data_IF_204704492138
#
_entry.id   IF_204704492138
#
_cell.length_a   1.000
_cell.length_b   1.000
_cell.length_c   1.000
_cell.angle_alpha   90.00
_cell.angle_beta   90.00
_cell.angle_gamma   90.00
#
_symmetry.space_group_name_H-M   'P 1'
#
loop_
_entity.id
_entity.type
_entity.pdbx_description
1 polymer ?
#
# COMPACT_ATOMS: atom_id res chain seq x y z
N UNK A 1 -27.46 16.15 16.14
CA UNK A 1 -27.47 16.29 18.07
C UNK A 1 -27.79 18.15 18.39
N UNK A 2 -27.52 19.17 17.99
CA UNK A 2 -27.97 20.46 18.29
C UNK A 2 -29.05 20.73 17.39
N UNK A 3 -29.30 20.66 16.30
CA UNK A 3 -30.36 20.96 15.19
C UNK A 3 -31.59 20.25 15.70
N UNK A 4 -31.66 19.15 16.85
CA UNK A 4 -33.10 18.14 17.00
C UNK A 4 -33.19 19.23 18.56
N UNK A 5 -32.71 19.98 18.88
CA UNK A 5 -33.11 20.59 20.55
C UNK A 5 -33.93 21.35 19.92
N UNK A 6 -35.00 20.72 20.53
CA UNK A 6 -35.95 22.36 21.17
C UNK A 6 -35.63 23.39 21.65
N UNK A 7 -36.33 24.36 20.72
CA UNK A 7 -35.75 25.79 21.69
C UNK A 7 -37.22 26.75 21.80
N UNK A 8 -37.58 26.61 22.89
CA UNK A 8 -38.94 27.79 22.61
C UNK A 8 -39.03 29.04 22.42
N UNK A 9 -39.67 30.01 22.13
CA UNK A 9 -39.99 31.15 21.09
C UNK A 9 -38.57 31.52 20.60
N UNK A 10 -38.18 30.66 19.68
CA UNK A 10 -36.81 30.56 18.96
C UNK A 10 -37.03 31.40 17.45
N UNK A 11 -38.72 31.39 17.36
CA UNK A 11 -38.61 32.24 16.37
C UNK A 11 -39.90 33.52 16.69
N UNK A 12 -39.74 34.16 17.78
CA UNK A 12 -40.59 35.08 18.47
C UNK A 12 -41.37 34.50 19.40
N UNK A 13 -41.88 35.27 19.81
CA UNK A 13 -42.93 34.93 21.16
C UNK A 13 -44.08 34.01 21.01
N UNK A 14 -44.19 32.65 21.69
CA UNK A 14 -45.25 31.51 21.05
C UNK A 14 -45.02 31.11 20.17
N UNK A 15 -43.83 31.23 19.25
CA UNK A 15 -43.42 30.20 18.39
C UNK A 15 -42.26 29.74 18.82
N UNK A 16 -42.42 28.34 19.31
CA UNK A 16 -41.37 27.09 19.36
C UNK A 16 -40.80 26.83 18.13
N UNK A 17 -39.46 25.93 18.61
CA UNK A 17 -38.92 25.10 17.46
C UNK A 17 -39.88 24.00 17.29
N UNK A 18 -40.44 23.29 16.95
CA UNK A 18 -41.21 22.38 16.25
C UNK A 18 -40.67 20.91 15.75
N UNK A 19 -39.93 21.83 14.75
CA UNK A 19 -38.88 20.76 13.65
C UNK A 19 -37.66 21.18 12.95
N UNK A 20 -37.22 20.66 12.71
CA UNK A 20 -36.30 20.97 11.66
C UNK A 20 -36.13 20.16 10.70
N UNK A 21 -35.42 21.09 9.73
CA UNK A 21 -35.17 20.64 8.10
C UNK A 21 -33.68 20.00 7.71
N UNK A 22 -33.82 18.50 7.04
CA UNK A 22 -32.39 18.29 7.18
C UNK A 22 -32.58 18.31 5.03
N UNK A 23 -31.34 18.73 4.56
CA UNK A 23 -31.79 19.00 3.15
C UNK A 23 -30.88 17.55 2.84
N UNK A 24 -31.53 16.53 2.25
CA UNK A 24 -30.29 15.19 1.59
C UNK A 24 -29.83 16.00 0.18
N UNK A 25 -28.99 16.23 -0.11
CA UNK A 25 -28.10 16.40 -0.92
C UNK A 25 -27.43 15.39 -1.87
N UNK A 26 -27.45 14.08 -1.38
CA UNK A 26 -26.81 12.43 -1.99
C UNK A 26 -27.86 11.57 -1.68
N UNK A 27 -29.11 11.80 -1.35
CA UNK A 27 -30.14 10.61 -1.40
C UNK A 27 -29.70 9.44 0.02
N UNK A 28 -29.01 10.07 1.01
CA UNK A 28 -28.15 9.50 1.95
C UNK A 28 -29.55 8.58 2.84
N UNK A 29 -30.52 9.02 3.19
CA UNK A 29 -31.99 8.58 3.44
C UNK A 29 -32.04 7.56 3.18
N UNK A 30 -32.46 7.92 1.44
CA UNK A 30 -32.69 6.92 0.37
C UNK A 30 -31.57 5.28 0.36
N UNK A 31 -30.43 5.38 0.94
CA UNK A 31 -29.31 4.51 1.17
C UNK A 31 -29.25 4.34 2.08
N UNK A 32 -29.57 4.63 3.07
CA UNK A 32 -29.97 4.25 4.38
C UNK A 32 -31.20 3.33 4.34
N UNK A 33 -32.23 3.66 3.92
CA UNK A 33 -33.76 3.23 3.78
C UNK A 33 -33.34 1.64 2.99
N UNK A 34 -32.20 1.68 2.10
CA UNK A 34 -32.35 0.63 1.51
C UNK A 34 -31.02 -0.55 1.90
N UNK A 35 -30.21 -0.20 2.41
CA UNK A 35 -28.96 -0.16 3.72
C UNK A 35 -29.29 -0.05 5.24
N UNK A 36 -29.82 -0.90 5.75
CA UNK A 36 -30.14 -0.42 7.18
C UNK A 36 -28.25 -0.31 7.93
N UNK A 37 -28.21 -1.12 7.95
CA UNK A 37 -26.54 -1.37 8.72
C UNK A 37 -25.55 -0.62 8.51
N UNK A 38 -25.88 0.30 6.84
CA UNK A 38 -24.88 1.73 6.02
C UNK A 38 -23.67 0.70 5.44
N UNK A 39 -22.96 1.20 4.92
CA UNK A 39 -21.74 1.17 4.11
C UNK A 39 -20.63 0.64 5.46
N UNK A 40 -20.05 -0.27 5.64
CA UNK A 40 -19.16 -0.56 6.46
C UNK A 40 -17.78 -0.52 5.83
N UNK A 41 -17.17 0.60 5.76
CA UNK A 41 -16.14 0.89 5.44
C UNK A 41 -15.11 0.04 4.99
N UNK A 42 -14.79 -0.83 4.72
CA UNK A 42 -13.47 -2.04 4.38
C UNK A 42 -12.56 -0.76 5.14
N UNK A 43 -11.62 -1.40 6.04
CA UNK A 43 -10.91 -0.66 6.79
C UNK A 43 -9.62 -0.67 5.43
N UNK A 44 -9.78 0.78 5.37
CA UNK A 44 -8.67 0.77 3.94
C UNK A 44 -6.94 0.97 4.62
N UNK A 45 -6.40 0.24 4.29
CA UNK A 45 -4.89 -0.21 4.46
C UNK A 45 -4.39 0.87 4.45
N UNK A 46 -3.72 1.99 4.98
CA UNK A 46 -2.35 2.93 4.57
C UNK A 46 -1.31 2.37 3.11
N UNK A 47 -1.06 3.25 2.93
CA UNK A 47 0.28 2.62 1.81
C UNK A 47 1.21 2.08 2.53
N UNK A 48 1.49 2.22 3.28
CA UNK A 48 2.49 1.46 4.17
C UNK A 48 2.09 0.00 4.78
N UNK A 49 1.47 -0.09 4.80
CA UNK A 49 0.18 -1.35 5.18
C UNK A 49 0.42 -2.10 3.96
N UNK A 50 -0.01 -1.64 2.94
CA UNK A 50 -0.22 -2.26 1.92
C UNK A 50 0.93 -2.56 1.05
N UNK A 51 2.28 -1.93 0.97
CA UNK A 51 3.49 -1.47 0.31
C UNK A 51 4.49 -2.97 1.94
N UNK A 52 3.75 -3.36 2.77
CA UNK A 52 4.15 -4.25 3.51
C UNK A 52 3.46 -5.40 3.01
N UNK A 53 2.40 -5.44 3.14
CA UNK A 53 1.85 -7.09 2.83
C UNK A 53 2.41 -7.51 1.26
N UNK A 54 2.96 -6.20 0.42
CA UNK A 54 3.21 -6.54 -1.10
C UNK A 54 4.45 -7.09 -0.70
N UNK A 55 5.82 -7.08 -0.13
CA UNK A 55 6.97 -7.32 0.12
C UNK A 55 6.90 -8.65 1.07
N UNK A 56 5.73 -8.66 1.62
CA UNK A 56 5.57 -10.28 2.16
C UNK A 56 5.03 -11.08 1.16
N UNK A 57 4.42 -10.99 0.60
CA UNK A 57 4.09 -12.10 -1.11
C UNK A 57 5.53 -11.84 -2.02
N UNK A 58 5.88 -10.80 -2.04
CA UNK A 58 6.93 -11.33 -3.21
C UNK A 58 8.07 -11.43 -2.31
N UNK A 59 8.33 -11.87 -0.79
CA UNK A 59 9.47 -12.88 0.01
C UNK A 59 9.05 -14.32 0.13
N UNK A 60 7.71 -14.53 -0.57
CA UNK A 60 6.90 -15.81 -0.38
C UNK A 60 7.31 -16.50 -1.87
N UNK A 61 6.69 -15.76 -2.67
CA UNK A 61 6.94 -16.32 -3.99
C UNK A 61 8.50 -16.24 -4.42
N UNK A 62 9.37 -15.27 -4.15
CA UNK A 62 10.63 -15.69 -4.45
C UNK A 62 11.33 -16.93 -4.29
N UNK A 63 10.76 -17.34 -2.09
CA UNK A 63 11.51 -18.35 -1.67
C UNK A 63 10.96 -19.59 -2.30
N UNK A 64 9.70 -19.66 -2.59
CA UNK A 64 8.98 -20.63 -3.75
C UNK A 64 9.85 -21.42 -4.44
N UNK A 65 10.35 -20.04 -5.79
CA UNK A 65 11.19 -20.29 -6.94
C UNK A 65 12.64 -20.44 -6.91
N UNK A 66 13.01 -20.17 -5.45
CA UNK A 66 14.13 -20.12 -4.80
C UNK A 66 15.49 -19.30 -5.72
N UNK A 67 14.95 -18.04 -5.62
CA UNK A 67 15.13 -16.89 -6.04
C UNK A 67 15.69 -16.06 -4.91
N UNK A 68 17.32 -16.73 -4.39
CA UNK A 68 17.81 -15.69 -3.25
C UNK A 68 18.17 -14.84 -3.32
N UNK A 69 18.42 -13.70 -4.67
CA UNK A 69 18.76 -12.50 -4.85
C UNK A 69 17.58 -11.63 -4.66
N UNK A 70 16.31 -11.85 -5.34
CA UNK A 70 15.14 -11.25 -4.72
C UNK A 70 14.72 -11.55 -3.51
N UNK A 71 14.97 -12.25 -2.62
CA UNK A 71 14.30 -13.18 -1.75
C UNK A 71 14.94 -11.86 -0.52
N UNK A 72 16.61 -11.89 -0.37
CA UNK A 72 17.26 -11.05 0.14
C UNK A 72 17.54 -9.55 0.13
N UNK A 73 17.07 -8.93 -0.87
CA UNK A 73 16.52 -7.66 -1.20
C UNK A 73 15.28 -7.19 -0.50
N UNK A 74 14.11 -8.12 -0.50
CA UNK A 74 12.71 -8.02 0.01
C UNK A 74 13.27 -8.31 1.31
N UNK A 75 13.50 -9.19 2.19
CA UNK A 75 13.80 -9.26 3.49
C UNK A 75 14.56 -7.86 4.17
N UNK A 76 15.92 -7.25 3.20
CA UNK A 76 16.45 -5.97 3.72
C UNK A 76 15.32 -5.15 3.72
N UNK A 77 14.44 -4.81 2.51
CA UNK A 77 13.08 -3.57 2.67
C UNK A 77 12.37 -4.14 3.71
N UNK A 78 11.96 -5.42 4.38
CA UNK A 78 11.07 -5.59 5.29
C UNK A 78 11.65 -4.94 6.56
N UNK A 79 12.72 -5.77 6.35
CA UNK A 79 13.57 -5.02 8.57
C UNK A 79 13.61 -3.52 7.87
N UNK A 80 13.93 -2.86 6.99
CA UNK A 80 14.11 -1.81 7.18
C UNK A 80 12.98 -0.85 7.19
N UNK A 81 11.64 -1.48 7.14
CA UNK A 81 10.04 -0.79 7.12
C UNK A 81 10.15 -0.84 8.72
N UNK A 82 10.10 -2.31 9.34
CA UNK A 82 10.22 -2.11 10.75
C UNK A 82 11.34 -1.06 11.25
N UNK A 83 12.58 -1.06 10.89
CA UNK A 83 13.30 0.15 11.92
C UNK A 83 13.41 1.37 11.77
N UNK A 84 12.09 1.37 10.64
CA UNK A 84 12.03 2.66 10.64
C UNK A 84 10.89 3.40 10.94
N UNK A 85 9.97 2.27 11.39
CA UNK A 85 9.03 3.06 12.38
C UNK A 85 8.89 3.88 13.36
N UNK A 86 8.06 4.70 13.64
CA UNK A 86 8.21 6.20 14.87
C UNK A 86 8.16 5.43 15.97
N UNK A 87 9.41 5.84 16.61
CA UNK A 87 9.37 4.91 17.89
C UNK A 87 9.12 5.88 18.90
N UNK A 88 8.52 7.47 18.43
CA UNK A 88 7.69 7.96 19.52
C UNK A 88 6.07 7.39 19.69
N UNK A 89 5.49 6.54 18.87
CA UNK A 89 4.30 6.33 18.90
C UNK A 89 4.39 5.22 20.01
N UNK A 90 2.66 5.74 20.64
CA UNK A 90 2.27 5.08 21.06
C UNK A 90 2.31 3.12 21.39
N UNK A 91 1.52 3.09 20.03
CA UNK A 91 1.73 1.40 19.42
C UNK A 91 2.92 1.32 19.32
N UNK A 92 4.02 1.58 18.63
CA UNK A 92 5.11 1.13 18.32
C UNK A 92 5.99 0.75 19.72
N UNK A 93 5.77 1.59 20.85
CA UNK A 93 6.50 1.77 21.69
C UNK A 93 5.83 0.11 22.95
N UNK A 94 4.79 0.44 22.57
CA UNK A 94 3.72 -1.06 23.16
C UNK A 94 3.96 -2.51 22.45
N UNK A 95 4.76 -1.99 21.25
CA UNK A 95 5.09 -3.52 20.62
C UNK A 95 7.07 -3.54 20.44
N UNK A 96 7.37 -2.56 21.11
CA UNK A 96 8.96 -2.42 20.93
C UNK A 96 9.50 -3.53 21.47
N UNK A 97 9.61 -4.36 22.26
CA UNK A 97 9.91 -6.01 22.59
C UNK A 97 9.75 -6.90 21.44
N UNK A 98 8.78 -7.08 20.96
CA UNK A 98 7.97 -7.76 19.90
C UNK A 98 8.94 -7.44 18.30
N UNK A 99 9.14 -6.31 18.24
CA UNK A 99 9.83 -5.80 17.10
C UNK A 99 11.20 -5.86 16.73
N UNK A 100 11.63 -5.78 18.22
CA UNK A 100 13.10 -5.90 18.38
C UNK A 100 13.61 -7.30 18.44
N UNK A 101 12.63 -8.22 19.05
CA UNK A 101 13.33 -9.47 18.57
C UNK A 101 12.86 -9.96 17.47
N UNK A 102 11.94 -9.59 16.53
CA UNK A 102 11.63 -10.28 15.30
C UNK A 102 13.06 -10.10 14.52
N UNK A 103 13.07 -8.32 14.65
CA UNK A 103 14.82 -7.97 14.19
C UNK A 103 15.90 -8.71 14.47
N UNK A 104 15.76 -9.01 15.97
CA UNK A 104 17.69 -9.69 16.32
C UNK A 104 17.44 -11.32 15.52
N UNK A 105 16.49 -11.97 15.87
CA UNK A 105 16.08 -13.49 15.24
C UNK A 105 16.17 -14.01 13.60
N UNK A 106 17.73 -14.00 13.17
CA UNK A 106 17.65 -14.34 12.27
C UNK A 106 17.33 -15.41 11.49
N UNK A 107 16.98 -16.27 12.25
CA UNK A 107 16.75 -17.74 11.72
C UNK A 107 15.10 -18.05 11.23
N UNK A 108 14.61 -16.79 12.04
CA UNK A 108 12.84 -16.63 11.36
C UNK A 108 13.01 -16.08 9.93
N UNK A 109 13.90 -15.14 9.55
CA UNK A 109 13.96 -13.91 8.16
C UNK A 109 14.02 -15.17 7.15
N UNK A 110 15.09 -16.70 7.09
CA UNK A 110 15.70 -17.10 6.68
C UNK A 110 14.68 -18.33 6.70
N UNK A 111 13.92 -19.08 7.53
CA UNK A 111 13.18 -19.82 7.75
C UNK A 111 11.65 -19.24 6.87
N UNK A 112 11.39 -18.13 7.40
CA UNK A 112 9.86 -17.15 6.72
C UNK A 112 8.64 -18.05 6.57
N UNK A 113 9.10 -18.96 7.68
CA UNK A 113 7.46 -19.73 7.39
C UNK A 113 6.29 -18.94 7.66
N UNK A 114 5.18 -19.92 7.57
CA UNK A 114 4.06 -19.32 8.03
C UNK A 114 3.41 -18.88 9.32
N UNK A 115 4.19 -19.30 10.32
CA UNK A 115 3.83 -18.78 11.85
C UNK A 115 4.43 -17.23 11.67
N UNK A 116 5.81 -17.31 11.05
CA UNK A 116 6.66 -15.93 10.53
C UNK A 116 5.66 -15.11 9.92
N UNK A 117 4.94 -15.06 8.78
CA UNK A 117 4.30 -14.46 8.00
C UNK A 117 3.11 -14.10 8.67
N UNK A 118 2.35 -14.59 9.44
CA UNK A 118 1.35 -14.41 10.39
C UNK A 118 1.70 -13.14 11.38
N UNK A 119 2.73 -13.50 12.19
CA UNK A 119 2.99 -12.83 13.15
C UNK A 119 3.11 -11.14 12.62
N UNK A 120 3.69 -11.22 11.12
CA UNK A 120 4.35 -10.31 10.45
C UNK A 120 2.76 -9.33 9.97
N UNK A 121 2.52 -10.58 9.72
CA UNK A 121 0.79 -9.88 8.93
C UNK A 121 -0.39 -9.37 10.42
N UNK A 122 0.05 -9.92 11.85
CA UNK A 122 -0.77 -9.52 12.79
C UNK A 122 -0.80 -8.82 13.55
N UNK A 123 0.78 -8.44 13.95
CA UNK A 123 1.55 -7.50 14.83
C UNK A 123 2.40 -5.87 14.60
N UNK A 124 2.71 -6.57 12.85
CA UNK A 124 4.01 -5.61 12.58
C UNK A 124 2.93 -4.81 11.71
N UNK A 125 2.34 -5.54 10.27
CA UNK A 125 1.59 -4.59 9.54
C UNK A 125 0.72 -3.63 9.87
N UNK A 126 -0.09 -3.71 11.05
CA UNK A 126 -1.03 -2.53 11.41
C UNK A 126 0.03 -1.63 11.92
N UNK A 127 0.93 -1.71 12.02
CA UNK A 127 1.81 -0.22 12.67
C UNK A 127 2.54 0.56 11.80
N UNK A 128 2.73 -0.14 10.31
CA UNK A 128 3.06 0.53 9.66
C UNK A 128 1.85 1.41 8.89
N UNK A 129 1.09 1.93 9.43
CA UNK A 129 -0.28 2.86 9.05
C UNK A 129 0.70 4.57 9.66
N UNK A 130 1.22 3.74 10.89
CA UNK A 130 2.03 5.06 11.41
C UNK A 130 3.35 5.82 11.01
N UNK A 131 3.91 5.44 10.09
CA UNK A 131 4.51 6.08 9.11
C UNK A 131 3.85 7.43 8.46
N UNK A 132 4.31 8.78 8.51
CA UNK A 132 4.24 9.23 7.53
C UNK A 132 4.37 9.35 6.27
N UNK A 133 3.70 9.57 5.30
CA UNK A 133 4.23 10.12 4.19
C UNK A 133 4.41 11.66 3.69
N UNK A 134 5.31 11.92 3.07
CA UNK A 134 5.55 13.69 2.74
C UNK A 134 5.22 13.44 1.21
N UNK A 135 4.68 15.04 1.48
CA UNK A 135 3.78 15.45 -0.04
C UNK A 135 5.04 14.90 -1.20
N UNK A 136 3.65 14.01 -2.04
CA UNK A 136 4.63 13.52 -3.38
C UNK A 136 5.16 12.47 -2.86
N UNK A 137 5.03 11.52 -1.87
CA UNK A 137 5.62 10.04 -1.80
C UNK A 137 4.56 9.26 -2.15
N UNK A 138 3.43 9.94 -1.98
CA UNK A 138 2.10 9.04 -2.12
C UNK A 138 2.17 8.05 -3.57
N UNK A 139 3.01 9.00 -4.44
CA UNK A 139 2.48 8.96 -6.03
C UNK A 139 3.77 7.48 -5.96
N UNK A 140 5.21 7.87 -5.65
CA UNK A 140 6.28 6.93 -5.12
C UNK A 140 5.76 5.46 -4.41
N UNK A 141 5.67 5.63 -3.96
CA UNK A 141 4.79 4.36 -3.05
C UNK A 141 3.46 3.67 -3.75
N UNK A 142 3.02 4.45 -4.42
CA UNK A 142 1.86 3.85 -5.23
C UNK A 142 2.60 3.27 -6.00
N UNK A 143 3.35 3.36 -6.80
CA UNK A 143 4.33 2.81 -7.92
C UNK A 143 4.92 1.67 -7.30
N UNK A 144 5.70 1.86 -6.21
CA UNK A 144 6.44 1.06 -5.81
C UNK A 144 5.73 -0.59 -5.24
N UNK A 145 4.43 -0.28 -4.97
CA UNK A 145 3.07 -1.42 -4.56
C UNK A 145 2.81 -2.00 -6.05
N UNK A 146 2.70 -1.44 -6.64
CA UNK A 146 2.06 -1.85 -8.17
C UNK A 146 2.99 -2.98 -8.96
N UNK A 147 4.50 -2.05 -8.65
CA UNK A 147 5.93 -2.76 -8.67
C UNK A 147 6.09 -3.97 -8.22
N UNK A 148 5.92 -3.96 -6.69
CA UNK A 148 6.19 -5.23 -6.56
C UNK A 148 5.22 -6.31 -6.77
N UNK A 149 3.64 -5.77 -6.64
CA UNK A 149 2.70 -6.98 -7.15
C UNK A 149 3.12 -7.43 -8.52
N UNK A 150 3.93 -6.87 -9.64
CA UNK A 150 4.31 -6.99 -10.83
C UNK A 150 5.21 -8.92 -10.63
N UNK A 151 6.40 -7.82 -9.76
CA UNK A 151 7.12 -8.91 -9.51
C UNK A 151 6.77 -9.92 -9.42
N UNK A 152 5.99 -10.17 -8.18
CA UNK A 152 5.15 -11.32 -7.23
C UNK A 152 4.05 -12.16 -8.66
N UNK A 153 3.77 -10.98 -9.48
CA UNK A 153 3.25 -12.01 -10.34
C UNK A 153 3.67 -13.11 -11.24
N UNK A 154 5.14 -12.50 -11.83
CA UNK A 154 5.85 -12.89 -12.86
C UNK A 154 6.69 -14.03 -12.01
N UNK A 155 6.86 -14.05 -10.87
CA UNK A 155 7.61 -15.11 -10.05
C UNK A 155 6.47 -16.09 -10.10
N UNK A 156 5.02 -15.88 -9.66
CA UNK A 156 4.07 -16.72 -9.49
C UNK A 156 4.13 -17.92 -11.13
N UNK A 157 4.03 -16.84 -11.69
CA UNK A 157 4.01 -17.71 -13.12
C UNK A 157 4.83 -18.40 -13.51
N UNK A 158 6.02 -18.12 -13.37
CA UNK A 158 7.41 -18.89 -13.62
C UNK A 158 6.97 -20.20 -12.55
N UNK A 159 6.86 -20.20 -11.46
CA UNK A 159 6.19 -21.31 -10.54
C UNK A 159 5.46 -22.24 -11.08
N UNK A 160 4.56 -21.56 -11.91
CA UNK A 160 3.35 -22.32 -12.42
C UNK A 160 3.67 -23.23 -13.77
N UNK A 161 4.63 -22.50 -14.34
CA UNK A 161 5.53 -23.10 -15.59
C UNK A 161 6.24 -24.25 -15.13
N UNK A 162 7.00 -23.89 -14.09
CA UNK A 162 8.20 -25.38 -13.82
C UNK A 162 6.75 -26.13 -13.02
N UNK A 163 5.63 -25.75 -12.55
CA UNK A 163 5.01 -27.10 -11.90
C UNK A 163 4.10 -27.90 -13.13
N UNK A 164 3.87 -27.56 -14.37
CA UNK A 164 3.05 -27.44 -15.38
C UNK A 164 1.90 -27.10 -15.10
N UNK A 165 1.71 -26.05 -14.14
CA UNK A 165 -0.03 -25.81 -14.15
C UNK A 165 -0.27 -24.33 -15.50
N UNK A 166 -1.59 -24.15 -15.69
CA UNK A 166 -2.44 -23.35 -16.22
C UNK A 166 -2.01 -22.22 -15.98
N UNK A 167 -1.06 -20.90 -16.81
CA UNK A 167 -0.92 -19.42 -16.76
C UNK A 167 -1.67 -18.62 -16.96
N UNK A 168 -2.88 -18.86 -17.31
CA UNK A 168 -3.56 -17.90 -18.49
C UNK A 168 -4.22 -16.36 -16.92
N UNK A 169 -4.24 -17.03 -15.85
CA UNK A 169 -4.96 -16.37 -14.83
C UNK A 169 -3.52 -15.15 -14.33
N UNK A 170 -2.62 -15.84 -14.28
CA UNK A 170 -1.73 -14.87 -14.28
C UNK A 170 -0.44 -14.28 -15.33
N UNK A 171 -1.21 -14.18 -16.22
CA UNK A 171 -0.97 -13.75 -17.56
C UNK A 171 -1.92 -12.60 -17.16
N UNK A 172 -2.95 -12.60 -18.00
CA UNK A 172 -4.08 -11.44 -16.95
C UNK A 172 -3.84 -10.80 -16.18
N UNK A 173 -3.47 -11.10 -14.50
CA UNK A 173 -3.05 -10.45 -13.90
C UNK A 173 -1.92 -9.62 -14.29
N UNK A 174 -0.50 -10.04 -15.05
CA UNK A 174 0.46 -9.18 -15.22
C UNK A 174 -0.03 -8.47 -16.02
N UNK A 175 -0.48 -8.66 -17.57
CA UNK A 175 -0.92 -7.38 -18.25
C UNK A 175 -1.82 -6.36 -17.69
N UNK A 176 -2.35 -6.42 -16.88
CA UNK A 176 -3.29 -5.65 -15.56
C UNK A 176 -2.38 -4.77 -14.85
N UNK A 177 -1.30 -5.50 -14.91
CA UNK A 177 -0.47 -4.68 -13.44
C UNK A 177 0.64 -4.11 -14.42
N UNK A 178 1.09 -4.10 -15.79
CA UNK A 178 1.97 -3.26 -16.65
C UNK A 178 0.74 -2.02 -17.66
N UNK A 179 -0.96 -2.51 -17.48
CA UNK A 179 -1.00 -1.00 -18.01
C UNK A 179 -1.03 0.10 -16.33
N UNK A 180 -0.99 -0.46 -15.28
CA UNK A 180 -1.30 -0.01 -13.80
C UNK A 180 0.06 0.74 -14.07
N UNK A 181 1.30 -0.13 -14.18
CA UNK A 181 2.61 0.44 -14.50
C UNK A 181 2.80 1.58 -15.21
N UNK A 182 2.54 1.47 -16.27
CA UNK A 182 1.73 2.49 -17.52
C UNK A 182 1.77 3.76 -17.12
N UNK A 183 0.43 3.92 -16.37
CA UNK A 183 -0.51 4.54 -15.76
C UNK A 183 0.34 5.71 -14.91
N UNK A 184 1.16 4.95 -13.56
CA UNK A 184 1.43 5.41 -12.47
C UNK A 184 2.95 6.29 -12.95
N UNK A 185 3.83 5.60 -14.11
CA UNK A 185 5.00 6.22 -14.38
C UNK A 185 4.57 7.88 -14.87
N UNK A 186 3.51 7.76 -15.63
CA UNK A 186 2.85 8.86 -16.34
C UNK A 186 2.05 9.99 -15.42
N UNK A 187 2.09 9.09 -13.96
CA UNK A 187 1.87 10.38 -13.03
C UNK A 187 3.23 10.49 -12.01
N UNK A 188 4.04 9.81 -12.18
CA UNK A 188 4.85 10.22 -11.32
C UNK A 188 6.16 11.10 -12.56
N UNK A 189 5.82 10.99 -13.67
CA UNK A 189 6.24 12.52 -14.53
C UNK A 189 6.02 13.84 -14.06
N UNK A 190 4.94 13.76 -13.65
CA UNK A 190 4.57 15.06 -12.92
C UNK A 190 4.85 15.36 -11.80
N UNK A 191 5.23 14.63 -10.87
CA UNK A 191 5.87 14.60 -9.64
C UNK A 191 7.06 15.08 -9.51
N UNK A 192 7.86 14.05 -9.97
CA UNK A 192 9.53 14.08 -10.22
C UNK A 192 9.84 14.88 -11.19
N UNK A 193 9.13 16.16 -11.86
CA UNK A 193 9.32 16.94 -12.66
C UNK A 193 9.82 18.31 -11.23
N UNK A 194 8.92 17.89 -10.19
CA UNK A 194 9.07 19.40 -9.31
C UNK A 194 10.06 18.84 -7.86
N UNK A 195 10.68 17.61 -8.22
CA UNK A 195 11.70 17.12 -7.35
C UNK A 195 13.38 17.29 -8.34
N UNK A 196 13.67 18.24 -8.35
CA UNK A 196 15.03 19.09 -9.12
C UNK A 196 16.85 17.92 -9.23
N UNK A 197 16.23 17.26 -8.59
CA UNK A 197 17.31 15.97 -8.34
C UNK A 197 17.53 15.08 -10.24
N UNK A 198 19.28 15.55 -10.23
CA UNK A 198 19.23 14.77 -11.74
C UNK A 198 20.05 13.51 -11.60
N UNK A 199 18.94 12.64 -11.35
CA UNK A 199 19.56 11.18 -11.69
C UNK A 199 18.91 10.57 -13.07
N UNK A 200 20.08 9.40 -13.63
CA UNK A 200 19.63 9.03 -15.06
C UNK A 200 18.81 8.26 -15.27
N UNK A 201 18.28 8.01 -14.13
CA UNK A 201 16.89 6.93 -14.23
C UNK A 201 15.73 7.43 -14.41
N UNK A 202 15.47 8.76 -13.64
CA UNK A 202 14.32 9.64 -13.50
C UNK A 202 14.53 10.53 -15.11
N UNK A 203 15.76 10.36 -15.46
CA UNK A 203 15.47 11.04 -17.08
C UNK A 203 15.17 9.86 -18.06
N UNK A 204 15.34 8.85 -17.66
CA UNK A 204 14.97 7.67 -18.21
C UNK A 204 13.17 7.06 -18.49
N UNK A 205 12.87 7.37 -16.82
CA UNK A 205 11.21 7.59 -17.14
C UNK A 205 10.97 8.81 -17.24
N UNK A 206 11.41 9.41 -18.01
CA UNK A 206 10.55 10.76 -18.38
C UNK A 206 10.41 10.66 -20.07
N UNK A 207 11.78 9.29 -20.30
CA UNK A 207 11.88 8.94 -21.92
C UNK A 207 10.10 8.32 -22.32
N UNK A 208 9.75 8.59 -23.37
CA UNK A 208 8.67 8.19 -23.91
C UNK A 208 8.45 7.11 -24.13
N UNK A 209 9.99 6.41 -24.62
CA UNK A 209 10.13 4.84 -24.58
C UNK A 209 9.80 4.50 -23.52
N UNK A 210 10.40 4.55 -22.49
CA UNK A 210 10.42 3.39 -21.08
C UNK A 210 8.70 2.80 -20.79
N UNK A 211 7.43 4.17 -21.24
CA UNK A 211 6.54 4.09 -20.78
C UNK A 211 5.57 2.75 -22.12
N UNK A 212 6.38 2.10 -23.02
CA UNK A 212 6.03 1.61 -24.17
C UNK A 212 6.33 0.22 -23.70
N UNK A 213 7.25 -0.11 -23.41
CA UNK A 213 8.11 -1.34 -23.50
C UNK A 213 9.06 -1.02 -21.97
N UNK A 214 9.13 -1.68 -21.03
CA UNK A 214 9.71 -1.70 -19.57
C UNK A 214 10.06 -3.86 -19.47
N UNK A 215 11.41 -3.91 -19.42
CA UNK A 215 11.36 -4.94 -18.42
C UNK A 215 11.56 -4.96 -16.83
N UNK A 216 11.57 -6.48 -16.45
CA UNK A 216 11.46 -6.37 -14.53
C UNK A 216 13.01 -5.57 -14.15
N UNK A 217 13.84 -5.86 -14.99
CA UNK A 217 15.38 -4.64 -14.18
C UNK A 217 14.96 -3.34 -14.65
N UNK A 218 14.56 -2.98 -15.28
CA UNK A 218 14.30 -1.00 -15.15
C UNK A 218 13.07 -0.95 -13.99
N UNK A 219 12.44 -1.84 -13.91
CA UNK A 219 11.34 -1.83 -13.09
C UNK A 219 12.00 -1.48 -11.98
N UNK A 220 12.88 -2.60 -11.47
CA UNK A 220 13.52 -2.60 -10.34
C UNK A 220 14.68 -1.26 -10.15
N UNK A 221 15.32 -1.03 -10.90
CA UNK A 221 16.12 0.23 -11.19
C UNK A 221 15.51 1.12 -10.71
N UNK A 222 14.12 1.59 -11.37
CA UNK A 222 13.16 2.62 -11.33
C UNK A 222 12.95 2.60 -9.51
N UNK A 223 12.49 1.39 -9.03
CA UNK A 223 11.68 1.27 -7.88
C UNK A 223 13.08 1.50 -6.69
N UNK A 224 14.29 0.52 -6.79
CA UNK A 224 15.30 1.08 -5.91
C UNK A 224 15.44 2.85 -6.13
N UNK A 225 15.71 3.51 -7.13
CA UNK A 225 16.04 5.17 -7.04
C UNK A 225 14.83 5.74 -6.27
N UNK A 226 13.75 5.34 -6.31
CA UNK A 226 12.60 6.07 -5.62
C UNK A 226 12.18 5.76 -4.24
N UNK A 227 13.04 4.44 -3.97
CA UNK A 227 13.23 4.64 -2.68
C UNK A 227 14.26 5.02 -1.66
N UNK A 228 15.26 5.56 -2.43
CA UNK A 228 16.33 6.42 -1.71
C UNK A 228 15.99 7.70 -2.03
N UNK A 229 14.55 8.20 -2.53
CA UNK A 229 14.58 9.44 -2.14
C UNK A 229 13.79 9.90 -0.72
N UNK A 230 14.12 11.17 0.12
CA UNK A 230 13.88 11.30 1.35
C UNK A 230 12.67 11.98 1.03
#
# INVERSE_FOLDING_TARGET
GRGARLCENLFGNGKNKEHFVIFDHYSNFEFFGENPEGYIPKEQLSLYERLFQARIELALSAKAIENTEIYNNTIELLKNDIKTLPKKSVDVQEHAMTLDNILKTELCWQNFDETFVELLDKEVRPLMKRHQTTFGQDKAMQFEIIATQYETAELDKQLQEKNNVDTKTQEKKIELLKNKIRKSIFELRTTIYKVKEKSTLIEKVKSSDFSKEFNYKEIEEVRTELSGIP
#
